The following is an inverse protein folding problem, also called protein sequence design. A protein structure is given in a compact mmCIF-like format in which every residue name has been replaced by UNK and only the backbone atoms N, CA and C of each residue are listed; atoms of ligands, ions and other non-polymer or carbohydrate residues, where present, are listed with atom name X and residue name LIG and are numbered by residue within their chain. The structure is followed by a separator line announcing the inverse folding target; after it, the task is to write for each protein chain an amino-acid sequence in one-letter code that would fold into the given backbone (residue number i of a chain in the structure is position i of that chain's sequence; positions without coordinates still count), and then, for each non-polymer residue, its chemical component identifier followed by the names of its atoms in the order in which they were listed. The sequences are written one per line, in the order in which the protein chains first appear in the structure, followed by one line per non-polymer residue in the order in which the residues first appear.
data_IF_145307549329
#
_entry.id   IF_145307549329
#
_cell.length_a   1.000
_cell.length_b   1.000
_cell.length_c   1.000
_cell.angle_alpha   90.00
_cell.angle_beta   90.00
_cell.angle_gamma   90.00
#
_symmetry.space_group_name_H-M   'P 1'
#
loop_
_entity.id
_entity.type
_entity.pdbx_description
1 polymer ?
#
# COMPACT_ATOMS: atom_id res chain seq x y z
N UNK A 1 -12.05 5.79 17.09
CA UNK A 1 -11.43 7.00 16.91
C UNK A 1 -10.49 6.92 15.65
N UNK A 2 -10.70 8.17 14.64
CA UNK A 2 -9.86 8.36 13.40
C UNK A 2 -8.30 8.26 13.70
N UNK A 3 -7.64 7.26 13.46
CA UNK A 3 -5.91 7.24 14.10
C UNK A 3 -5.60 8.13 13.01
N UNK A 4 -4.36 9.49 13.60
CA UNK A 4 -3.86 10.19 12.66
C UNK A 4 -3.07 9.67 12.06
N UNK A 5 -3.10 9.96 10.60
CA UNK A 5 -2.44 9.58 9.29
C UNK A 5 -0.77 10.25 9.60
N UNK A 6 0.12 9.72 9.07
CA UNK A 6 1.36 10.16 8.94
C UNK A 6 1.47 11.36 8.05
N UNK A 7 2.04 12.16 8.77
CA UNK A 7 1.90 13.47 7.69
C UNK A 7 2.91 13.73 6.40
N UNK A 8 3.58 12.41 6.24
CA UNK A 8 4.58 12.17 4.78
C UNK A 8 3.55 11.89 3.40
N UNK A 9 2.25 11.60 4.10
CA UNK A 9 1.50 10.45 2.76
C UNK A 9 0.43 11.10 2.69
N UNK A 10 -0.45 11.75 1.65
CA UNK A 10 -1.40 12.09 1.32
C UNK A 10 -2.58 11.18 0.86
N UNK A 11 -3.88 11.98 1.76
CA UNK A 11 -5.06 10.77 2.38
C UNK A 11 -5.71 10.19 0.85
N UNK A 12 -5.50 10.84 -0.15
CA UNK A 12 -6.40 10.73 -1.35
C UNK A 12 -5.78 9.16 -1.60
N UNK A 13 -4.19 9.43 -1.44
CA UNK A 13 -3.52 7.53 -1.95
C UNK A 13 -3.23 6.73 -1.36
N UNK A 14 -3.82 7.19 0.17
CA UNK A 14 -3.79 5.70 1.09
C UNK A 14 -4.39 4.61 0.26
N UNK A 15 -3.97 3.94 0.43
CA UNK A 15 -4.25 2.46 -0.14
C UNK A 15 -4.35 1.40 1.21
N UNK A 16 -5.51 0.57 1.04
CA UNK A 16 -5.37 -0.98 2.19
C UNK A 16 -5.38 -1.67 1.71
N UNK A 17 -4.48 -2.58 2.26
CA UNK A 17 -4.21 -4.10 1.89
C UNK A 17 -4.41 -4.92 3.16
N UNK A 18 -4.97 -5.59 2.31
CA UNK A 18 -5.51 -7.36 3.64
C UNK A 18 -5.13 -8.71 3.28
N UNK A 19 -4.24 -9.05 3.43
CA UNK A 19 -3.51 -10.49 3.14
C UNK A 19 -3.06 -11.97 4.33
N UNK A 20 -3.06 -12.51 4.15
CA UNK A 20 -2.96 -13.87 5.25
C UNK A 20 -1.32 -14.19 4.75
N UNK A 21 -0.80 -14.25 5.42
CA UNK A 21 0.85 -15.00 5.66
C UNK A 21 1.27 -15.65 6.48
N UNK A 22 1.96 -17.12 5.86
CA UNK A 22 2.53 -18.41 6.44
C UNK A 22 3.91 -17.86 6.65
N UNK A 23 4.27 -18.56 7.97
CA UNK A 23 5.99 -19.11 7.38
C UNK A 23 6.26 -17.84 8.35
N UNK A 24 5.69 -17.14 9.03
CA UNK A 24 6.23 -15.83 10.48
C UNK A 24 6.24 -16.71 11.26
N UNK A 25 7.37 -16.58 12.63
CA UNK A 25 7.00 -16.82 13.82
C UNK A 25 7.06 -15.43 14.32
N UNK A 26 7.07 -15.48 15.82
CA UNK A 26 6.01 -14.31 16.77
C UNK A 26 7.40 -13.41 16.90
N UNK A 27 8.43 -13.40 16.73
CA UNK A 27 10.09 -12.36 16.61
C UNK A 27 9.79 -11.78 15.19
N UNK A 28 9.67 -12.65 13.78
CA UNK A 28 9.64 -12.17 12.71
C UNK A 28 8.24 -11.32 12.26
N UNK A 29 7.13 -11.54 12.94
CA UNK A 29 5.64 -10.41 12.79
C UNK A 29 6.02 -9.67 13.92
N UNK A 30 6.45 -9.16 15.18
CA UNK A 30 7.36 -8.13 15.85
C UNK A 30 8.17 -6.78 15.14
N UNK A 31 9.48 -8.08 14.31
CA UNK A 31 10.04 -6.93 13.62
C UNK A 31 9.32 -6.47 12.30
N UNK A 32 9.17 -7.18 11.20
CA UNK A 32 8.12 -6.91 10.60
C UNK A 32 6.65 -5.58 10.65
N UNK A 33 6.37 -5.72 11.73
CA UNK A 33 5.44 -5.08 12.32
C UNK A 33 5.60 -3.28 12.77
N UNK A 34 7.23 -3.85 13.27
CA UNK A 34 7.78 -2.36 13.54
C UNK A 34 8.36 -1.94 12.44
N UNK A 35 8.86 -2.57 11.71
CA UNK A 35 9.72 -1.73 10.33
C UNK A 35 8.89 -1.08 9.28
N UNK A 36 7.65 -2.04 9.66
CA UNK A 36 6.90 -1.72 8.43
C UNK A 36 5.60 -0.16 9.16
N UNK A 37 5.56 -0.15 10.46
CA UNK A 37 5.36 1.12 10.91
C UNK A 37 6.45 2.38 11.15
N UNK A 38 7.39 2.00 11.02
CA UNK A 38 8.78 3.10 10.71
C UNK A 38 8.75 3.64 9.06
N UNK A 39 8.46 2.70 8.11
CA UNK A 39 8.84 2.88 6.82
C UNK A 39 7.79 4.26 6.59
N UNK A 40 8.38 4.92 5.49
CA UNK A 40 8.05 6.56 5.54
C UNK A 40 6.87 6.31 5.06
N UNK A 41 6.34 5.28 3.68
CA UNK A 41 5.50 5.33 3.24
C UNK A 41 4.09 4.77 3.77
N UNK A 42 4.91 4.01 4.53
CA UNK A 42 3.70 3.34 5.44
C UNK A 42 2.82 3.91 6.39
N UNK A 43 1.37 4.14 6.44
CA UNK A 43 0.39 5.30 7.23
C UNK A 43 0.44 4.11 8.48
N UNK A 44 0.39 2.88 8.16
CA UNK A 44 -0.04 1.91 9.54
C UNK A 44 0.41 0.63 9.37
N UNK A 45 0.95 -0.41 10.18
CA UNK A 45 0.73 -1.89 10.01
C UNK A 45 0.04 -2.29 10.91
N UNK A 46 -1.01 -3.70 11.18
CA UNK A 46 -1.02 -4.61 11.91
C UNK A 46 -1.41 -5.73 12.01
N UNK A 47 -1.03 -6.79 12.51
CA UNK A 47 -1.08 -8.30 12.24
C UNK A 47 -2.48 -8.43 13.24
N UNK A 48 -3.53 -8.96 12.36
CA UNK A 48 -5.08 -9.86 12.65
C UNK A 48 -4.51 -11.01 13.05
N UNK A 49 -5.85 -11.62 14.51
CA UNK A 49 -5.63 -13.15 13.86
C UNK A 49 -5.71 -13.55 12.89
N UNK A 50 -5.02 -15.02 13.24
CA UNK A 50 -4.69 -15.77 11.67
C UNK A 50 -3.69 -15.54 11.04
N UNK A 51 -2.88 -14.94 11.50
CA UNK A 51 -1.37 -14.40 10.92
C UNK A 51 -2.17 -13.01 9.33
N UNK A 52 -3.09 -12.87 9.44
CA UNK A 52 -3.61 -11.75 8.62
C UNK A 52 -2.83 -10.16 8.79
N UNK A 53 -2.08 -9.99 7.66
CA UNK A 53 -1.35 -8.32 8.31
C UNK A 53 -2.45 -7.41 6.99
N UNK A 54 -2.73 -6.35 7.58
CA UNK A 54 -3.53 -5.23 7.40
C UNK A 54 -2.56 -4.23 7.52
N UNK A 55 -2.57 -3.61 6.32
CA UNK A 55 -1.18 -2.52 5.55
C UNK A 55 -2.11 -1.51 5.03
N UNK A 56 -2.00 0.08 5.60
CA UNK A 56 -2.45 0.82 4.42
C UNK A 56 -0.59 2.02 4.64
N UNK A 57 -0.90 2.06 3.16
CA UNK A 57 0.53 2.63 2.29
C UNK A 57 0.16 3.57 1.59
N UNK A 58 0.87 4.72 1.30
CA UNK A 58 0.70 5.77 -0.12
C UNK A 58 1.01 5.11 -1.11
N UNK A 59 0.05 5.16 -2.05
CA UNK A 59 0.47 4.22 -3.09
C UNK A 59 1.13 5.02 -4.20
N UNK A 60 1.47 6.58 -4.13
CA UNK A 60 2.50 7.14 -5.06
C UNK A 60 3.81 6.59 -4.79
N UNK A 61 4.12 6.08 -3.70
CA UNK A 61 5.65 6.17 -3.36
C UNK A 61 5.72 4.19 -3.05
N UNK A 62 4.57 3.70 -3.19
CA UNK A 62 4.77 2.08 -2.48
C UNK A 62 3.68 1.29 -2.90
N UNK A 63 4.44 0.09 -3.24
CA UNK A 63 3.52 -0.92 -3.96
C UNK A 63 2.88 -2.05 -3.43
N UNK A 64 2.15 -3.17 -3.63
CA UNK A 64 2.38 -4.13 -2.90
C UNK A 64 3.36 -5.53 -2.99
N UNK A 65 3.92 -4.81 -4.11
CA UNK A 65 5.22 -6.10 -4.16
C UNK A 65 6.19 -5.54 -3.45
N UNK A 66 6.65 -4.52 -3.19
CA UNK A 66 7.73 -3.86 -2.25
C UNK A 66 7.42 -4.69 -0.96
N UNK A 67 6.03 -4.57 -0.68
CA UNK A 67 5.39 -5.01 0.97
C UNK A 67 6.12 -6.52 0.60
N UNK A 68 5.44 -7.10 -0.32
CA UNK A 68 5.77 -9.20 -0.53
C UNK A 68 7.48 -9.01 -0.59
N UNK A 69 7.89 -8.49 -1.50
CA UNK A 69 9.53 -8.76 -1.29
C UNK A 69 9.99 -8.27 1.03
N UNK A 70 9.27 -7.28 1.47
CA UNK A 70 9.55 -7.24 2.73
C UNK A 70 9.28 -8.16 3.42
N UNK A 71 7.87 -9.36 3.20
CA UNK A 71 7.55 -10.49 4.10
C UNK A 71 8.38 -11.48 3.73
N UNK A 72 8.73 -11.81 2.57
CA UNK A 72 9.21 -12.58 2.12
C UNK A 72 11.22 -11.96 2.53
N UNK A 73 11.72 -11.36 2.99
CA UNK A 73 12.66 -10.79 4.00
C UNK A 73 12.90 -11.20 5.09
N UNK A 74 11.72 -10.82 5.81
CA UNK A 74 11.32 -11.70 7.22
C UNK A 74 11.51 -13.50 7.27
N UNK A 75 11.14 -13.80 6.10
CA UNK A 75 10.84 -15.27 5.89
C UNK A 75 9.26 -16.00 5.83
N UNK A 76 8.72 -14.89 5.35
CA UNK A 76 7.35 -14.76 5.48
C UNK A 76 6.75 -15.14 3.63
N UNK A 77 5.49 -15.79 3.94
CA UNK A 77 4.82 -15.90 2.09
C UNK A 77 3.54 -15.97 2.13
N UNK A 78 2.71 -15.35 1.26
CA UNK A 78 1.06 -15.45 1.03
C UNK A 78 0.72 -16.80 1.23
N UNK A 79 -0.36 -16.90 1.69
CA UNK A 79 -1.33 -17.92 1.77
C UNK A 79 -1.83 -17.99 0.37
N UNK A 80 -1.21 -19.18 -0.29
CA UNK A 80 -1.64 -19.61 -1.47
C UNK A 80 -3.00 -19.89 -1.89
N UNK A 81 -3.38 -19.68 -2.83
CA UNK A 81 -4.60 -19.96 -3.36
C UNK A 81 -5.38 -18.89 -4.54
N UNK A 82 -6.53 -19.67 -5.66
CA UNK A 82 -6.74 -18.74 -6.78
C UNK A 82 -7.10 -17.23 -5.96
N UNK A 83 -8.00 -17.21 -5.18
CA UNK A 83 -8.49 -16.08 -4.29
C UNK A 83 -7.64 -15.20 -4.04
N UNK A 84 -6.41 -15.57 -3.38
CA UNK A 84 -4.34 -14.49 -2.88
C UNK A 84 -4.85 -14.34 -4.13
N UNK A 85 -4.47 -15.02 -5.30
CA UNK A 85 -3.90 -14.74 -6.99
C UNK A 85 -4.60 -13.46 -7.37
N UNK A 86 -6.00 -13.72 -7.66
CA UNK A 86 -6.98 -13.13 -7.80
C UNK A 86 -6.95 -11.50 -7.21
N UNK A 87 -6.64 -11.81 -5.76
CA UNK A 87 -6.92 -10.58 -5.00
C UNK A 87 -5.57 -9.49 -5.42
N UNK A 88 -4.20 -10.29 -5.31
CA UNK A 88 -2.98 -9.79 -5.46
C UNK A 88 -3.06 -8.87 -7.06
N UNK A 89 -3.50 -9.26 -8.24
CA UNK A 89 -3.73 -8.86 -9.44
C UNK A 89 -4.56 -7.69 -9.34
N UNK A 90 -5.55 -7.73 -8.33
CA UNK A 90 -6.16 -6.29 -8.23
C UNK A 90 -5.36 -5.33 -7.30
N UNK A 91 -4.97 -5.87 -6.54
CA UNK A 91 -3.90 -5.07 -5.58
C UNK A 91 -2.96 -4.09 -6.78
N UNK A 92 -2.18 -4.97 -7.59
CA UNK A 92 -1.14 -4.41 -8.55
C UNK A 92 -1.74 -3.57 -9.23
N UNK A 93 -3.24 -3.74 -9.90
CA UNK A 93 -4.02 -2.87 -11.04
C UNK A 93 -4.02 -1.72 -10.19
N UNK A 94 -4.53 -1.92 -8.87
CA UNK A 94 -5.41 -0.37 -8.38
C UNK A 94 -3.75 0.51 -7.64
N UNK A 95 -2.67 -0.17 -7.37
CA UNK A 95 -1.66 0.47 -6.89
C UNK A 95 -0.81 1.44 -8.42
N UNK A 96 -0.77 0.94 -9.37
CA UNK A 96 -0.65 1.73 -10.36
C UNK A 96 -1.62 2.57 -11.39
N UNK A 97 -2.67 2.25 -11.38
CA UNK A 97 -4.24 3.54 -10.72
C UNK A 97 -3.76 4.63 -10.04
N UNK A 98 -3.35 4.80 -9.04
CA UNK A 98 -2.88 5.19 -8.08
C UNK A 98 -1.84 6.38 -8.14
N UNK A 99 -1.24 5.60 -8.46
CA UNK A 99 0.52 5.74 -8.84
C UNK A 99 0.33 6.84 -10.47
N UNK A 100 -0.11 6.69 -11.42
CA UNK A 100 -0.86 6.93 -12.52
C UNK A 100 -1.69 8.03 -12.64
N UNK A 101 -2.71 8.04 -11.79
CA UNK A 101 -3.41 9.08 -11.34
C UNK A 101 -3.09 10.49 -10.04
N UNK A 102 -1.94 10.24 -9.57
CA UNK A 102 -0.85 11.36 -8.76
C UNK A 102 -0.08 11.84 -9.94
N UNK A 103 0.79 11.44 -10.73
CA UNK A 103 0.98 11.85 -11.87
C UNK A 103 0.20 12.93 -13.38
N UNK A 104 -1.37 12.61 -12.56
CA UNK A 104 -2.32 13.15 -13.68
C UNK A 104 -2.49 14.73 -13.41
N UNK A 105 -1.73 15.72 -14.31
CA UNK A 105 -2.47 16.79 -14.34
C UNK A 105 -3.32 17.08 -14.81
N UNK A 106 -4.70 17.36 -14.19
CA UNK A 106 -6.65 17.64 -14.75
C UNK A 106 -6.07 18.44 -16.00
N UNK A 107 -6.61 18.00 -17.40
CA UNK A 107 -6.76 18.62 -18.75
C UNK A 107 -8.27 19.78 -18.19
N UNK A 108 -8.02 21.01 -17.92
CA UNK A 108 -8.61 22.10 -18.03
C UNK A 108 -9.37 22.35 -19.46
N UNK A 109 -10.62 22.39 -19.85
CA UNK A 109 -11.36 22.42 -21.20
C UNK A 109 -12.21 24.05 -20.59
N UNK A 110 -11.38 24.61 -19.72
CA UNK A 110 -12.17 26.17 -19.46
C UNK A 110 -10.97 27.13 -19.40
N UNK A 111 -9.71 26.41 -20.10
CA UNK A 111 -8.33 27.58 -20.35
C UNK A 111 -9.05 28.80 -21.42
N UNK A 112 -8.99 30.22 -20.63
CA UNK A 112 -9.30 31.17 -21.33
C UNK A 112 -8.47 30.87 -22.78
N UNK A 113 -8.71 31.12 -23.90
CA UNK A 113 -8.46 30.95 -25.32
C UNK A 113 -6.89 32.13 -25.09
N UNK A 114 -6.15 32.37 -25.76
CA UNK A 114 -4.89 33.25 -25.59
C UNK A 114 -5.49 34.54 -26.33
N UNK A 115 -5.84 35.47 -25.98
CA UNK A 115 -6.03 37.07 -26.30
C UNK A 115 -5.17 37.56 -27.45
N UNK A 116 -5.58 37.71 -28.10
CA UNK A 116 -5.11 38.26 -29.71
C UNK A 116 -4.14 39.83 -28.99
N UNK A 117 -3.11 39.98 -29.44
CA UNK A 117 -2.67 41.42 -28.96
C UNK A 117 -3.22 42.71 -29.56
#
# INVERSE_FOLDING_TARGET
MTKAHKATNQEQFLLRRKMTVEGLGEDQWEGLIHDLNRHPCVDFAERKPNGTLQVTYDGTHWSVDELLELIKAYGGQLKTGWWTRRKLAWYRVTDDNVRANAKHEPFCCSKIPPMKK
#
